data_IF_569819269680
#
_entry.id   IF_569819269680
#
_cell.length_a   1.000
_cell.length_b   1.000
_cell.length_c   1.000
_cell.angle_alpha   90.00
_cell.angle_beta   90.00
_cell.angle_gamma   90.00
#
_symmetry.space_group_name_H-M   'P 1'
#
loop_
_entity.id
_entity.type
_entity.pdbx_description
1 polymer ?
#
# COMPACT_ATOMS: atom_id res chain seq x y z
N UNK A 1 15.31 2.74 -19.29
CA UNK A 1 13.59 3.95 -19.10
C UNK A 1 14.30 5.21 -18.44
N UNK A 2 13.35 5.71 -19.91
CA UNK A 2 13.90 7.65 -19.65
C UNK A 2 13.06 7.81 -17.92
N UNK A 3 13.70 9.05 -17.45
CA UNK A 3 13.04 10.06 -16.75
C UNK A 3 11.57 9.83 -16.77
N UNK A 4 11.09 10.33 -17.90
CA UNK A 4 9.98 10.58 -18.34
C UNK A 4 8.71 9.43 -18.33
N UNK A 5 9.34 8.09 -18.85
CA UNK A 5 8.12 6.75 -18.78
C UNK A 5 7.83 6.74 -16.77
N UNK A 6 9.48 6.70 -16.22
CA UNK A 6 9.35 6.64 -14.64
C UNK A 6 8.57 7.30 -14.00
N UNK A 7 8.39 8.77 -14.58
CA UNK A 7 7.55 9.59 -13.40
C UNK A 7 6.09 8.93 -14.43
N UNK A 8 5.72 8.79 -15.35
CA UNK A 8 3.89 8.41 -16.02
C UNK A 8 3.86 7.21 -15.19
N UNK A 9 4.81 6.02 -15.20
CA UNK A 9 4.55 4.75 -14.16
C UNK A 9 4.15 5.31 -12.42
N UNK A 10 4.51 5.92 -11.95
CA UNK A 10 4.61 6.51 -10.94
C UNK A 10 2.78 7.30 -10.61
N UNK A 11 3.04 8.25 -11.63
CA UNK A 11 1.46 9.13 -11.82
C UNK A 11 0.12 7.72 -11.75
N UNK A 12 0.82 6.87 -12.93
CA UNK A 12 -0.70 6.19 -13.02
C UNK A 12 -1.09 5.15 -11.85
N UNK A 13 0.68 4.63 -10.92
CA UNK A 13 0.04 3.68 -9.78
C UNK A 13 -0.95 4.75 -9.07
N UNK A 14 -0.34 5.86 -8.55
CA UNK A 14 -1.00 6.89 -7.97
C UNK A 14 -2.26 6.88 -8.16
N UNK A 15 -2.83 7.43 -9.51
CA UNK A 15 -3.89 7.65 -9.92
C UNK A 15 -5.09 6.04 -9.90
N UNK A 16 -4.41 5.04 -10.30
CA UNK A 16 -5.41 3.91 -10.07
C UNK A 16 -5.71 3.23 -8.34
N UNK A 17 -4.54 3.63 -7.87
CA UNK A 17 -4.88 3.30 -6.13
C UNK A 17 -5.96 4.17 -5.56
N UNK A 18 -6.09 5.68 -5.74
CA UNK A 18 -7.00 6.32 -5.79
C UNK A 18 -8.33 6.45 -6.04
N UNK A 19 -8.50 6.16 -7.15
CA UNK A 19 -9.38 5.87 -7.71
C UNK A 19 -10.29 4.45 -7.19
N UNK A 20 -9.24 3.17 -7.14
CA UNK A 20 -9.79 2.22 -7.00
C UNK A 20 -10.21 2.17 -4.79
N UNK A 21 -9.06 3.50 -4.11
CA UNK A 21 -9.35 2.84 -2.94
C UNK A 21 -10.28 3.98 -2.50
N UNK A 22 -10.85 4.85 -3.04
CA UNK A 22 -12.00 5.99 -2.77
C UNK A 22 -13.33 5.86 -3.08
N UNK A 23 -13.45 4.80 -4.00
CA UNK A 23 -14.97 4.33 -4.03
C UNK A 23 -15.24 3.67 -3.02
N UNK A 24 -14.34 3.09 -1.97
CA UNK A 24 -15.06 1.96 -0.53
C UNK A 24 -13.53 2.02 -0.44
N UNK A 25 -12.74 2.46 0.44
CA UNK A 25 -11.96 2.23 1.42
C UNK A 25 -12.06 0.78 2.18
N UNK A 26 -12.55 0.80 2.80
CA UNK A 26 -12.94 -0.50 3.91
C UNK A 26 -13.38 -1.82 2.91
N UNK A 27 -13.62 -1.81 1.97
CA UNK A 27 -13.91 -3.12 1.04
C UNK A 27 -12.87 -3.54 0.61
N UNK A 28 -11.39 -3.81 1.09
CA UNK A 28 -10.06 -4.07 1.28
C UNK A 28 -9.93 -4.86 2.01
N UNK A 29 -8.95 -5.83 1.99
CA UNK A 29 -8.23 -6.77 3.11
C UNK A 29 -7.33 -6.16 3.89
N UNK A 30 -7.46 -6.53 5.45
CA UNK A 30 -6.54 -6.44 6.53
C UNK A 30 -4.82 -6.97 5.12
N UNK A 31 -3.99 -7.01 5.64
CA UNK A 31 -2.40 -7.67 5.19
C UNK A 31 -2.67 -8.72 6.65
N UNK A 32 -2.81 -10.26 6.12
CA UNK A 32 -2.83 -11.28 7.36
C UNK A 32 -1.73 -11.14 8.28
N UNK A 33 -0.21 -11.08 7.66
CA UNK A 33 1.18 -10.80 8.48
C UNK A 33 0.87 -9.77 9.54
N UNK A 34 0.58 -8.44 9.17
CA UNK A 34 0.24 -7.51 10.07
C UNK A 34 -0.97 -7.86 10.89
N UNK A 35 -1.78 -8.03 10.42
CA UNK A 35 -2.99 -8.34 11.39
C UNK A 35 -2.89 -9.72 12.56
N UNK A 36 -1.87 -11.21 12.56
CA UNK A 36 -1.42 -11.71 13.44
C UNK A 36 -0.28 -11.10 14.44
N UNK A 37 -0.21 -9.71 13.77
CA UNK A 37 0.90 -8.96 14.80
C UNK A 37 -0.22 -7.72 15.82
N UNK A 38 -1.25 -7.91 15.14
CA UNK A 38 -2.33 -6.65 16.01
C UNK A 38 -2.13 -5.30 15.28
N UNK A 39 -1.43 -5.42 13.98
CA UNK A 39 -1.20 -4.00 13.40
C UNK A 39 -2.58 -3.91 12.05
N UNK A 40 -3.60 -3.12 12.02
CA UNK A 40 -4.24 -3.22 11.15
C UNK A 40 -4.01 -2.05 10.29
N UNK A 41 -3.44 -2.96 8.53
CA UNK A 41 -2.62 -1.85 7.47
C UNK A 41 -4.04 -2.53 6.67
N UNK A 42 -4.31 -1.89 5.92
CA UNK A 42 -5.27 -2.34 4.49
C UNK A 42 -3.90 -2.60 3.19
N UNK A 43 -4.41 -3.22 2.53
CA UNK A 43 -4.01 -3.37 1.29
C UNK A 43 -4.69 -3.73 -0.25
N UNK A 44 -4.15 -2.35 -0.60
CA UNK A 44 -5.01 -2.69 -2.58
C UNK A 44 -3.54 -3.34 -3.14
N UNK A 45 -4.40 -3.89 -4.24
CA UNK A 45 -3.24 -5.04 -5.47
C UNK A 45 -3.92 -4.42 -6.55
N UNK A 46 -2.96 -4.01 -6.92
CA UNK A 46 -2.21 -3.90 -8.72
C UNK A 46 -2.51 -4.87 -9.54
N UNK A 47 -2.95 -5.76 -9.87
CA UNK A 47 -2.11 -7.04 -10.00
C UNK A 47 -1.69 -7.19 -11.38
N UNK A 48 -1.96 -5.48 -12.58
CA UNK A 48 -1.77 -6.05 -13.89
C UNK A 48 -0.10 -5.21 -13.65
N UNK A 49 0.04 -4.64 -12.70
CA UNK A 49 0.69 -3.64 -12.33
C UNK A 49 2.22 -4.34 -11.76
N UNK A 50 2.05 -5.91 -10.76
CA UNK A 50 2.86 -5.78 -10.04
C UNK A 50 3.05 -5.19 -8.96
N UNK A 51 2.09 -3.58 -8.38
CA UNK A 51 2.74 -3.28 -7.02
C UNK A 51 1.42 -3.37 -6.07
N UNK A 52 1.66 -3.29 -4.89
CA UNK A 52 0.69 -2.89 -3.72
C UNK A 52 0.89 -1.08 -2.86
N UNK A 53 -0.28 -1.13 -2.55
CA UNK A 53 -0.46 -0.03 -1.84
C UNK A 53 -1.13 -0.34 -0.10
N UNK A 54 -0.11 -0.12 0.70
CA UNK A 54 -0.91 0.10 2.05
C UNK A 54 -1.28 1.21 2.64
N UNK A 55 -2.18 1.01 3.27
CA UNK A 55 -2.93 2.20 3.34
C UNK A 55 -3.58 2.23 5.10
N UNK A 56 -4.04 3.75 5.20
CA UNK A 56 -5.01 3.44 6.83
C UNK A 56 -6.27 4.45 6.32
N UNK A 57 -7.73 3.45 7.06
CA UNK A 57 -8.57 4.37 6.97
C UNK A 57 -9.41 4.09 8.27
N UNK A 58 -8.46 4.34 9.16
CA UNK A 58 -8.97 4.73 10.45
C UNK A 58 -9.60 5.69 11.19
N UNK A 59 -9.11 6.32 10.09
CA UNK A 59 -9.91 7.79 10.65
C UNK A 59 -11.08 8.09 9.39
N UNK A 60 -12.08 8.51 9.83
CA UNK A 60 -13.43 8.19 8.59
C UNK A 60 -13.37 9.19 7.91
N UNK A 61 -12.69 10.50 8.05
CA UNK A 61 -12.64 11.79 7.12
C UNK A 61 -11.08 11.64 6.16
N UNK A 62 -10.53 10.56 6.28
CA UNK A 62 -9.43 10.76 5.76
C UNK A 62 -8.82 9.29 5.54
N UNK A 63 -8.46 8.79 4.27
CA UNK A 63 -7.62 7.78 3.67
C UNK A 63 -5.44 8.41 3.66
N UNK A 64 -4.98 7.54 4.47
CA UNK A 64 -4.03 7.89 4.63
C UNK A 64 -2.90 6.57 4.03
N UNK A 65 -2.80 7.21 2.72
CA UNK A 65 -1.51 5.79 1.89
C UNK A 65 -0.29 6.18 2.98
N UNK A 66 0.48 5.08 2.82
CA UNK A 66 1.37 4.45 3.63
C UNK A 66 2.79 4.24 2.67
N UNK A 67 2.56 3.28 1.90
CA UNK A 67 3.51 2.69 1.24
C UNK A 67 3.09 2.17 -0.20
N UNK A 68 3.72 2.40 -1.15
CA UNK A 68 3.75 1.59 -2.23
C UNK A 68 4.97 0.68 -2.39
N UNK A 69 5.01 -0.85 -2.71
CA UNK A 69 5.60 -1.90 -2.94
C UNK A 69 5.48 -2.60 -4.14
N UNK A 70 6.92 -3.19 -4.75
CA UNK A 70 6.42 -3.95 -5.73
C UNK A 70 5.83 -5.47 -5.31
N UNK A 71 5.00 -6.45 -5.44
CA UNK A 71 4.62 -7.06 -5.00
C UNK A 71 5.57 -8.41 -5.17
N UNK A 72 7.08 -8.23 -5.70
CA UNK A 72 8.01 -9.32 -5.75
C UNK A 72 9.10 -8.33 -4.75
N UNK A 73 9.00 -8.12 -3.79
CA UNK A 73 9.24 -7.23 -2.58
C UNK A 73 8.76 -8.49 -1.66
N UNK A 74 9.70 -8.33 -0.73
CA UNK A 74 9.16 -8.94 1.14
C UNK A 74 8.91 -7.20 1.22
N UNK A 75 7.92 -7.35 1.35
CA UNK A 75 7.01 -6.03 1.98
C UNK A 75 6.58 -5.73 3.61
N UNK A 76 7.26 -7.25 4.00
CA UNK A 76 7.28 -6.76 5.74
C UNK A 76 8.35 -6.22 6.01
N UNK A 77 9.49 -6.58 5.39
CA UNK A 77 10.97 -6.14 5.04
C UNK A 77 10.71 -4.68 4.89
N UNK A 78 9.96 -4.20 3.62
CA UNK A 78 9.84 -2.91 3.30
C UNK A 78 8.86 -1.84 4.49
N UNK A 79 8.00 -2.70 5.07
CA UNK A 79 7.48 -1.66 5.98
C UNK A 79 8.15 -1.91 7.12
N UNK A 80 9.05 -2.14 7.68
CA UNK A 80 10.38 -2.34 8.62
C UNK A 80 10.79 -0.82 8.15
N UNK A 81 11.39 -1.16 7.09
CA UNK A 81 12.85 -0.08 6.70
C UNK A 81 11.96 1.12 6.32
N UNK A 82 10.84 1.00 6.05
CA UNK A 82 10.43 2.54 6.41
C UNK A 82 9.24 2.90 7.62
N UNK A 83 9.71 2.19 8.76
CA UNK A 83 9.10 2.60 9.73
C UNK A 83 7.63 2.88 9.83
N UNK A 84 7.04 2.12 9.11
CA UNK A 84 5.62 1.77 9.06
C UNK A 84 5.08 1.13 10.02
N UNK A 85 6.17 0.04 10.21
CA UNK A 85 5.89 -0.88 11.34
C UNK A 85 6.96 -1.25 12.13
N UNK A 86 7.29 -1.10 13.59
CA UNK A 86 8.42 -1.51 14.43
C UNK A 86 8.35 -2.76 14.94
N UNK A 87 9.44 -2.99 14.91
CA UNK A 87 10.21 -4.72 15.59
C UNK A 87 9.50 -4.22 17.05
N UNK A 88 8.86 -5.85 17.09
CA UNK A 88 8.84 -6.78 18.17
C UNK A 88 9.38 -7.51 18.69
N UNK A 89 11.03 -6.57 18.95
CA UNK A 89 12.08 -7.74 20.61
C UNK A 89 11.53 -8.42 20.69
#
# INVERSE_FOLDING_TARGET
MGNTEAAKRIDDLLLRSVSAISLDPARYRFNGILADKGIRILEWLDTDNEYRCFYDDSDPCRVVILLYASMKEDFESALYRHNVIYSTG
#
